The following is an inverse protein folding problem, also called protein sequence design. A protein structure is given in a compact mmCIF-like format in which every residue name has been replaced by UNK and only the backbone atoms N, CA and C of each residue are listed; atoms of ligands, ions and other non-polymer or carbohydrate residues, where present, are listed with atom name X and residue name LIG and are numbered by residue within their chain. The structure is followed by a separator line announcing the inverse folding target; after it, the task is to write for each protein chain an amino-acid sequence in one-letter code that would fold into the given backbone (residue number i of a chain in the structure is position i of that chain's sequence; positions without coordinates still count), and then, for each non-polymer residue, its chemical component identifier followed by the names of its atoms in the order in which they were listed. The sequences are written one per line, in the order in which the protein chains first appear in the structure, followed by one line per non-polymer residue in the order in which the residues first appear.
data_IF_795815640065
#
_entry.id   IF_795815640065
#
_cell.length_a   1.000
_cell.length_b   1.000
_cell.length_c   1.000
_cell.angle_alpha   90.00
_cell.angle_beta   90.00
_cell.angle_gamma   90.00
#
_symmetry.space_group_name_H-M   'P 1'
#
loop_
_entity.id
_entity.type
_entity.pdbx_description
1 polymer ?
#
# COMPACT_ATOMS: atom_id res chain seq x y z
N UNK A 1 12.95 28.26 -10.24
CA UNK A 1 11.96 28.12 -10.02
C UNK A 1 11.85 26.94 -8.39
N UNK A 2 11.35 27.66 -7.10
CA UNK A 2 11.35 26.71 -6.40
C UNK A 2 11.36 25.88 -6.27
N UNK A 3 11.50 24.72 -5.48
CA UNK A 3 11.78 23.36 -5.06
C UNK A 3 10.87 22.79 -4.95
N UNK A 4 10.25 21.43 -5.44
CA UNK A 4 9.03 20.61 -4.91
C UNK A 4 8.90 20.06 -3.93
N UNK A 5 8.61 19.87 -2.59
CA UNK A 5 8.97 19.02 -1.47
C UNK A 5 7.70 18.36 -0.94
N UNK A 6 8.13 17.27 -0.49
CA UNK A 6 7.24 16.52 0.53
C UNK A 6 7.43 17.58 2.18
N UNK A 7 6.34 18.39 2.70
CA UNK A 7 6.42 18.91 3.26
C UNK A 7 6.05 18.39 4.87
N UNK A 8 5.17 17.36 4.91
CA UNK A 8 4.69 16.83 5.73
C UNK A 8 3.55 15.66 5.50
N UNK A 9 3.55 14.69 6.37
CA UNK A 9 2.84 13.23 5.97
C UNK A 9 2.28 12.88 7.55
N UNK A 10 1.22 12.03 7.53
CA UNK A 10 0.22 11.71 8.54
C UNK A 10 -0.12 10.33 8.22
N UNK A 11 -0.59 9.24 9.45
CA UNK A 11 -0.61 8.31 9.20
C UNK A 11 -1.95 7.70 9.86
N UNK A 12 -2.74 6.89 9.50
CA UNK A 12 -4.16 6.08 9.98
C UNK A 12 -3.75 5.11 10.27
N UNK A 13 -4.39 4.64 10.96
CA UNK A 13 -4.75 2.82 11.24
C UNK A 13 -5.50 2.23 12.65
N UNK A 14 -6.11 1.16 12.13
CA UNK A 14 -6.65 0.74 13.40
C UNK A 14 -6.04 0.37 14.44
N UNK A 15 -6.48 0.74 15.72
CA UNK A 15 -5.96 0.76 16.80
C UNK A 15 -5.74 -0.33 17.75
N UNK A 16 -6.61 -1.44 17.08
CA UNK A 16 -6.54 -2.84 17.73
C UNK A 16 -5.69 -3.62 16.89
N UNK A 17 -4.02 -4.22 17.65
CA UNK A 17 -3.25 -4.88 17.49
C UNK A 17 -3.41 -6.79 17.02
N UNK A 18 -3.58 -6.99 16.14
CA UNK A 18 -3.83 -8.78 15.88
C UNK A 18 -2.50 -9.31 15.61
N UNK A 19 -2.24 -10.55 16.28
CA UNK A 19 -1.10 -11.03 16.34
C UNK A 19 -0.98 -12.33 15.45
N UNK A 20 0.39 -13.03 15.11
CA UNK A 20 0.38 -14.11 14.30
C UNK A 20 -0.55 -15.24 15.03
N UNK A 21 -0.41 -15.15 16.16
CA UNK A 21 -0.82 -16.49 16.88
C UNK A 21 -2.65 -16.36 17.08
N UNK A 22 -3.09 -14.86 16.74
CA UNK A 22 -4.55 -15.14 16.71
C UNK A 22 -5.21 -15.54 15.45
N UNK A 23 -4.49 -14.84 13.96
CA UNK A 23 -4.60 -14.97 12.93
C UNK A 23 -4.70 -16.69 12.75
N UNK A 24 -3.58 -17.52 13.25
CA UNK A 24 -3.50 -19.05 13.33
C UNK A 24 -4.64 -19.63 13.83
N UNK A 25 -4.57 -19.39 15.34
CA UNK A 25 -5.80 -20.18 15.77
C UNK A 25 -7.34 -19.95 15.34
N UNK A 26 -7.46 -18.60 14.72
CA UNK A 26 -8.87 -18.50 13.31
C UNK A 26 -8.48 -19.45 13.08
N UNK A 27 -7.78 -19.23 11.62
CA UNK A 27 -7.88 -20.11 10.41
C UNK A 27 -7.88 -21.46 10.84
N UNK A 28 -6.98 -21.96 11.85
CA UNK A 28 -6.92 -23.75 11.94
C UNK A 28 -8.31 -23.68 12.41
N UNK A 29 -8.88 -23.05 13.22
CA UNK A 29 -10.16 -23.61 13.90
C UNK A 29 -11.46 -23.67 12.37
N UNK A 30 -11.47 -22.91 11.88
CA UNK A 30 -12.08 -22.64 10.47
C UNK A 30 -11.25 -23.76 9.50
N UNK A 31 -10.24 -24.68 9.23
CA UNK A 31 -9.44 -25.56 8.49
C UNK A 31 -10.13 -26.98 9.21
N UNK A 32 -10.11 -26.85 10.47
CA UNK A 32 -10.60 -28.26 11.73
C UNK A 32 -12.03 -28.29 10.85
N UNK A 33 -13.00 -27.03 11.39
CA UNK A 33 -14.52 -27.07 10.73
C UNK A 33 -14.69 -27.86 9.27
N UNK A 34 -13.91 -27.02 8.31
CA UNK A 34 -14.65 -27.57 6.76
C UNK A 34 -13.90 -28.75 6.65
N UNK A 35 -12.94 -29.46 6.95
CA UNK A 35 -12.89 -31.08 6.96
C UNK A 35 -13.05 -31.99 7.89
N UNK A 36 -14.02 -31.19 8.64
CA UNK A 36 -15.25 -32.03 9.53
C UNK A 36 -16.79 -32.22 8.34
N UNK A 37 -16.73 -30.97 8.25
CA UNK A 37 -17.85 -30.92 7.96
C UNK A 37 -18.08 -31.25 5.85
N UNK A 38 -16.83 -31.45 5.42
CA UNK A 38 -16.59 -32.21 3.92
C UNK A 38 -15.65 -33.72 3.84
N UNK A 39 -15.67 -34.51 4.95
CA UNK A 39 -15.21 -35.70 5.32
C UNK A 39 -15.73 -36.55 4.27
N UNK A 40 -16.48 -36.64 3.62
CA UNK A 40 -17.13 -37.38 2.68
C UNK A 40 -16.25 -36.96 1.51
N UNK A 41 -16.37 -35.92 0.80
CA UNK A 41 -15.66 -35.40 -0.34
C UNK A 41 -14.41 -35.49 -0.01
N UNK A 42 -13.86 -35.27 0.85
CA UNK A 42 -12.57 -35.65 0.89
C UNK A 42 -12.20 -36.98 0.87
N UNK A 43 -12.49 -37.60 1.66
CA UNK A 43 -12.66 -39.20 1.29
C UNK A 43 -12.85 -40.02 -0.09
N UNK A 44 -13.62 -39.01 -0.91
CA UNK A 44 -13.81 -39.69 -2.21
C UNK A 44 -12.93 -38.80 -3.09
N UNK A 45 -12.31 -38.27 -2.85
CA UNK A 45 -11.16 -37.59 -3.29
C UNK A 45 -11.60 -36.04 -4.23
N UNK A 46 -13.21 -35.93 -4.46
CA UNK A 46 -13.66 -34.60 -4.76
C UNK A 46 -13.02 -33.70 -4.56
N UNK A 47 -12.84 -33.34 -3.15
CA UNK A 47 -12.19 -31.77 -2.94
C UNK A 47 -10.56 -32.32 -2.01
N UNK A 48 -9.46 -31.72 -2.08
CA UNK A 48 -8.35 -31.68 -1.31
C UNK A 48 -8.95 -31.13 0.28
N UNK A 49 -8.34 -32.10 1.00
CA UNK A 49 -8.50 -31.50 2.68
C UNK A 49 -7.58 -29.64 2.89
N UNK A 50 -7.60 -29.04 3.45
CA UNK A 50 -7.36 -27.93 3.38
C UNK A 50 -6.20 -28.52 4.79
N UNK A 51 -5.55 -27.81 4.70
CA UNK A 51 -3.81 -27.23 5.64
C UNK A 51 -3.80 -26.59 6.79
N UNK A 52 -3.66 -26.99 7.60
CA UNK A 52 -3.29 -26.05 8.92
C UNK A 52 -2.12 -25.04 8.49
N UNK A 53 -1.92 -23.66 9.15
CA UNK A 53 -0.90 -22.88 9.37
C UNK A 53 -0.43 -22.53 10.16
N UNK A 54 0.54 -22.00 10.77
CA UNK A 54 1.46 -21.95 11.70
C UNK A 54 2.39 -20.23 11.85
N UNK A 55 2.56 -19.73 13.14
CA UNK A 55 3.68 -18.57 12.73
C UNK A 55 4.67 -18.76 12.43
N UNK A 56 5.75 -19.91 12.37
CA UNK A 56 6.56 -19.93 11.44
C UNK A 56 6.86 -20.00 10.00
N UNK A 57 5.63 -20.46 9.48
CA UNK A 57 5.19 -20.47 8.34
C UNK A 57 4.75 -18.91 8.09
N UNK A 58 4.06 -18.24 8.98
CA UNK A 58 3.71 -17.00 8.29
C UNK A 58 5.09 -15.61 8.35
N UNK A 59 5.51 -15.99 9.27
CA UNK A 59 7.08 -15.33 9.50
C UNK A 59 8.23 -15.63 8.65
N UNK A 60 8.53 -17.06 7.82
CA UNK A 60 8.92 -17.33 6.86
C UNK A 60 8.98 -17.05 5.56
N UNK A 61 7.22 -17.06 5.66
CA UNK A 61 7.13 -16.47 4.28
C UNK A 61 7.18 -14.87 4.34
N UNK A 62 6.86 -14.33 4.88
CA UNK A 62 6.56 -12.49 5.05
C UNK A 62 7.49 -11.83 5.69
N UNK A 63 7.77 -12.56 7.40
CA UNK A 63 8.68 -11.65 8.04
C UNK A 63 7.14 -10.70 8.45
N UNK A 64 6.10 -10.95 8.58
CA UNK A 64 4.91 -9.89 9.47
C UNK A 64 5.10 -10.81 10.70
N UNK A 65 4.94 -10.23 11.71
CA UNK A 65 4.56 -10.48 13.37
C UNK A 65 3.00 -10.05 13.96
N UNK A 66 3.03 -8.82 13.42
CA UNK A 66 1.57 -8.48 13.76
C UNK A 66 0.83 -7.60 12.82
N UNK A 67 -0.27 -7.35 12.65
CA UNK A 67 -1.21 -6.01 11.62
C UNK A 67 -2.31 -6.09 12.56
N UNK A 68 -2.86 -4.69 11.45
CA UNK A 68 -4.39 -4.12 12.10
C UNK A 68 -4.94 -4.16 11.35
N UNK A 69 -6.60 -4.84 11.24
CA UNK A 69 -7.58 -5.12 10.66
C UNK A 69 -8.64 -3.88 10.90
N UNK A 70 -9.20 -3.82 9.84
CA UNK A 70 -10.33 -2.67 10.03
C UNK A 70 -11.92 -3.57 10.92
N UNK A 71 -11.82 -4.34 10.69
CA UNK A 71 -12.94 -5.52 11.85
C UNK A 71 -12.23 -6.74 11.77
N UNK A 72 -11.53 -6.32 13.02
CA UNK A 72 -10.62 -7.87 13.69
C UNK A 72 -11.46 -8.56 14.06
N UNK A 73 -12.46 -8.56 14.63
CA UNK A 73 -13.74 -9.40 14.94
C UNK A 73 -14.23 -10.40 14.33
N UNK A 74 -15.11 -10.32 13.00
CA UNK A 74 -15.69 -11.14 12.20
C UNK A 74 -14.35 -11.40 11.35
N UNK A 75 -13.38 -10.65 10.76
CA UNK A 75 -12.43 -11.49 10.17
C UNK A 75 -11.25 -12.68 10.67
N UNK A 76 -11.75 -12.58 12.02
CA UNK A 76 -10.98 -13.63 13.17
C UNK A 76 -11.74 -14.64 13.27
N UNK A 77 -13.23 -14.51 12.82
CA UNK A 77 -14.60 -15.49 13.34
C UNK A 77 -14.73 -16.57 12.56
N UNK A 78 -13.83 -17.66 12.70
CA UNK A 78 -13.74 -18.78 12.27
C UNK A 78 -15.07 -19.20 10.91
N UNK A 79 -16.13 -19.00 11.47
CA UNK A 79 -17.70 -18.91 10.39
C UNK A 79 -17.83 -17.96 9.68
N UNK A 80 -17.14 -16.55 9.64
CA UNK A 80 -16.96 -15.55 8.99
C UNK A 80 -16.12 -15.50 7.97
N UNK A 81 -14.84 -15.60 8.61
CA UNK A 81 -13.43 -15.48 8.08
C UNK A 81 -13.22 -14.09 6.50
N UNK A 82 -13.91 -12.81 7.32
CA UNK A 82 -14.12 -11.79 6.46
C UNK A 82 -14.34 -10.42 7.10
N UNK A 83 -13.77 -9.35 6.90
CA UNK A 83 -14.59 -8.46 7.60
C UNK A 83 -16.08 -7.94 7.27
N UNK A 84 -16.36 -7.40 8.22
CA UNK A 84 -18.06 -6.73 8.36
C UNK A 84 -17.93 -5.22 8.01
N UNK A 85 -17.84 -4.78 6.78
CA UNK A 85 -18.39 -2.77 7.28
C UNK A 85 -19.73 -2.82 7.26
N UNK A 86 -20.09 -1.29 7.21
CA UNK A 86 -21.02 -1.06 7.34
C UNK A 86 -21.39 -0.48 5.88
N UNK A 87 -22.33 -0.88 5.10
CA UNK A 87 -22.52 0.38 3.81
C UNK A 87 -23.10 1.46 4.29
N UNK A 88 -22.29 3.04 4.00
CA UNK A 88 -22.84 3.80 4.57
C UNK A 88 -24.27 5.02 4.06
N UNK A 89 -24.91 5.26 4.20
CA UNK A 89 -26.36 6.29 3.67
C UNK A 89 -25.73 7.12 2.97
N UNK A 90 -26.29 7.44 1.88
CA UNK A 90 -26.26 9.00 0.97
C UNK A 90 -25.18 9.96 1.07
N UNK A 91 -26.22 10.54 2.80
CA UNK A 91 -25.58 11.25 3.55
C UNK A 91 -24.30 11.24 4.69
N UNK A 92 -23.72 9.97 4.76
CA UNK A 92 -22.61 9.54 5.14
C UNK A 92 -21.47 9.69 4.70
N UNK A 93 -19.99 10.22 4.97
CA UNK A 93 -18.82 9.96 4.18
C UNK A 93 -18.70 8.43 4.32
N UNK A 94 -17.78 8.22 3.10
CA UNK A 94 -17.38 6.78 2.53
C UNK A 94 -16.24 6.61 3.62
N UNK A 95 -16.04 5.23 4.12
CA UNK A 95 -15.05 4.93 5.00
C UNK A 95 -13.70 4.81 4.22
N UNK A 96 -13.12 5.33 3.43
CA UNK A 96 -12.31 5.48 2.74
C UNK A 96 -11.82 7.24 2.90
N UNK A 97 -13.08 8.04 2.75
CA UNK A 97 -13.06 9.15 2.94
C UNK A 97 -12.79 9.51 4.68
N UNK A 98 -13.33 8.31 5.48
CA UNK A 98 -13.35 9.14 6.83
C UNK A 98 -11.97 9.07 7.51
N UNK A 99 -11.44 8.07 6.69
CA UNK A 99 -9.68 7.20 7.54
C UNK A 99 -8.71 8.16 6.56
N UNK A 100 -9.10 8.70 5.31
CA UNK A 100 -8.37 9.59 4.54
C UNK A 100 -8.12 11.09 5.17
N UNK A 101 -9.79 11.37 5.81
CA UNK A 101 -9.51 12.96 6.42
C UNK A 101 -8.37 13.20 7.89
N UNK A 102 -8.55 11.47 8.52
CA UNK A 102 -8.35 11.51 9.59
C UNK A 102 -6.31 11.58 9.54
N UNK A 103 -6.16 10.85 8.66
CA UNK A 103 -4.65 10.85 8.10
C UNK A 103 -4.33 12.07 7.74
N UNK A 104 -4.94 12.76 6.42
CA UNK A 104 -4.74 14.23 6.16
C UNK A 104 -4.57 15.40 7.08
N UNK A 105 -5.26 15.42 8.08
CA UNK A 105 -5.34 16.60 9.11
C UNK A 105 -4.03 15.98 10.22
N UNK A 106 -3.36 15.30 9.99
CA UNK A 106 -2.21 14.67 10.78
C UNK A 106 -1.12 15.27 9.56
N UNK A 107 -0.72 15.29 8.53
CA UNK A 107 -0.39 15.43 7.22
C UNK A 107 -0.37 17.26 7.77
N UNK A 108 -1.43 17.95 7.80
CA UNK A 108 -1.67 19.27 7.27
C UNK A 108 -1.17 19.84 8.67
N UNK A 109 -0.99 19.34 9.80
CA UNK A 109 -0.78 19.45 11.23
C UNK A 109 0.48 19.67 11.46
N UNK A 110 1.44 18.80 10.61
CA UNK A 110 2.38 18.34 10.97
C UNK A 110 3.25 19.11 9.98
N UNK A 111 2.84 19.28 8.47
CA UNK A 111 3.29 20.40 7.41
C UNK A 111 3.32 22.21 7.98
N UNK A 112 2.32 22.22 9.21
CA UNK A 112 1.78 23.58 9.20
C UNK A 112 0.89 24.47 8.57
N UNK A 113 0.01 23.78 7.81
CA UNK A 113 -0.42 24.45 6.70
C UNK A 113 -2.25 24.11 7.21
N UNK A 114 -3.10 24.81 6.30
CA UNK A 114 -4.57 24.79 6.89
C UNK A 114 -5.37 24.74 5.65
N UNK A 115 -6.45 24.54 5.13
CA UNK A 115 -7.19 23.59 3.73
C UNK A 115 -7.32 24.87 2.95
N UNK A 116 -7.25 26.23 3.14
CA UNK A 116 -7.23 27.39 1.91
C UNK A 116 -5.85 27.14 1.63
N UNK A 117 -5.07 26.63 1.89
CA UNK A 117 -3.74 26.92 1.21
C UNK A 117 -3.20 25.71 0.50
N UNK A 118 -4.16 24.48 0.10
CA UNK A 118 -4.53 23.26 -0.54
C UNK A 118 -5.04 23.59 -2.08
N UNK A 119 -4.65 23.45 -3.19
CA UNK A 119 -5.07 24.00 -4.34
C UNK A 119 -5.37 22.34 -5.14
N UNK A 120 -5.30 20.64 -4.46
CA UNK A 120 -6.01 20.37 -4.90
C UNK A 120 -5.86 18.77 -4.06
N UNK A 121 -6.37 17.85 -4.58
CA UNK A 121 -6.63 16.39 -3.42
C UNK A 121 -6.39 15.49 -4.74
N UNK A 122 -5.15 14.36 -4.38
CA UNK A 122 -5.10 13.24 -5.14
C UNK A 122 -5.52 12.01 -4.69
N UNK A 123 -6.27 11.01 -4.67
CA UNK A 123 -6.42 9.85 -3.77
C UNK A 123 -5.45 8.84 -4.51
N UNK A 124 -4.54 7.82 -4.49
CA UNK A 124 -4.17 6.63 -4.98
C UNK A 124 -4.18 5.89 -4.21
N UNK A 125 -5.63 4.59 -4.38
CA UNK A 125 -5.41 3.47 -3.79
C UNK A 125 -5.12 2.64 -4.61
N UNK A 126 -5.34 1.26 -4.49
CA UNK A 126 -5.65 -0.28 -4.41
C UNK A 126 -7.26 -0.79 -5.02
N UNK A 127 -7.96 -0.17 -4.24
CA UNK A 127 -9.09 -0.68 -3.80
C UNK A 127 -10.31 0.84 -3.98
N UNK A 128 -10.86 1.16 -5.12
CA UNK A 128 -12.09 2.40 -4.31
C UNK A 128 -13.28 1.80 -4.17
N UNK A 129 -14.13 2.04 -2.79
CA UNK A 129 -14.90 1.93 -2.47
C UNK A 129 -16.27 2.21 -3.33
N UNK A 130 -16.39 2.80 -4.37
CA UNK A 130 -17.25 3.15 -5.71
C UNK A 130 -16.33 3.66 -6.43
N UNK A 131 -17.53 4.21 -7.46
CA UNK A 131 -16.67 4.43 -8.71
C UNK A 131 -17.19 5.65 -9.42
N UNK A 132 -18.25 6.35 -8.48
CA UNK A 132 -17.99 7.82 -8.23
C UNK A 132 -19.02 8.15 -7.68
N UNK A 133 -19.27 9.57 -7.05
CA UNK A 133 -18.37 10.71 -7.18
C UNK A 133 -16.88 9.70 -6.39
N UNK A 134 -16.00 10.40 -6.77
CA UNK A 134 -14.39 10.09 -6.45
C UNK A 134 -14.58 10.29 -4.97
N UNK A 135 -13.89 9.40 -3.85
CA UNK A 135 -13.45 9.63 -2.58
C UNK A 135 -12.55 11.03 -2.42
N UNK A 136 -12.09 11.02 -3.35
CA UNK A 136 -11.19 12.74 -2.90
C UNK A 136 -12.01 13.99 -2.79
N UNK A 137 -13.56 13.64 -3.71
CA UNK A 137 -13.87 14.86 -3.51
C UNK A 137 -14.74 14.94 -2.18
N UNK A 138 -15.33 14.04 -1.57
CA UNK A 138 -15.63 13.69 -0.50
C UNK A 138 -14.31 14.51 0.87
N UNK A 139 -13.58 13.99 0.61
CA UNK A 139 -12.34 14.31 1.52
C UNK A 139 -12.40 15.81 1.33
N UNK A 140 -12.21 16.38 -0.39
CA UNK A 140 -11.96 18.00 -0.35
C UNK A 140 -13.23 18.73 0.24
N UNK A 141 -14.56 18.60 0.38
CA UNK A 141 -16.03 19.35 0.89
C UNK A 141 -15.17 18.70 2.17
N UNK A 142 -15.51 17.82 2.70
CA UNK A 142 -14.89 17.71 4.56
C UNK A 142 -14.05 18.58 5.00
N UNK A 143 -12.71 18.77 4.40
CA UNK A 143 -11.88 19.56 4.79
C UNK A 143 -12.05 21.38 4.68
N UNK A 144 -12.65 21.53 3.58
CA UNK A 144 -13.05 22.86 2.81
C UNK A 144 -11.87 23.18 2.31
N UNK A 145 -11.39 22.68 0.84
CA UNK A 145 -10.58 22.63 0.23
C UNK A 145 -11.13 23.67 -0.97
N UNK A 146 -10.57 24.17 -1.39
CA UNK A 146 -11.01 25.05 -2.39
C UNK A 146 -10.10 24.58 -4.14
N UNK A 147 -10.31 23.83 -4.63
CA UNK A 147 -9.41 23.18 -5.72
C UNK A 147 -10.22 22.06 -6.58
N UNK A 148 -9.09 21.55 -6.82
CA UNK A 148 -9.72 20.08 -7.41
C UNK A 148 -9.17 18.70 -6.79
N UNK A 149 -10.44 17.75 -7.20
CA UNK A 149 -9.67 16.37 -6.70
C UNK A 149 -10.67 15.42 -7.57
N UNK A 150 -9.65 14.34 -7.55
CA UNK A 150 -9.45 13.09 -8.38
C UNK A 150 -9.14 11.80 -7.30
N UNK A 151 -9.88 11.08 -7.83
CA UNK A 151 -9.29 9.18 -7.61
C UNK A 151 -8.39 8.73 -8.57
N UNK A 152 -7.51 8.03 -8.60
CA UNK A 152 -6.57 6.75 -9.11
C UNK A 152 -6.33 5.51 -9.14
N UNK A 153 -6.22 4.32 -9.67
CA UNK A 153 -5.91 3.07 -9.05
C UNK A 153 -4.79 2.69 -10.37
N UNK A 154 -3.90 2.30 -9.56
CA UNK A 154 -2.59 1.78 -10.03
C UNK A 154 -1.95 0.59 -9.10
N UNK A 155 -2.87 0.09 -8.36
CA UNK A 155 -2.76 -0.82 -7.30
C UNK A 155 -1.27 -0.49 -5.96
N UNK A 156 -0.77 -1.11 -5.95
CA UNK A 156 0.43 -1.07 -4.99
C UNK A 156 1.15 -0.08 -5.10
N UNK A 157 0.91 0.63 -6.35
CA UNK A 157 2.01 1.33 -7.03
C UNK A 157 1.03 2.82 -6.94
N UNK A 158 -0.45 2.86 -6.57
CA UNK A 158 -1.07 3.81 -6.51
C UNK A 158 -0.20 5.58 -5.60
N UNK A 159 0.39 5.23 -4.79
CA UNK A 159 1.11 6.45 -3.87
C UNK A 159 1.98 7.07 -4.92
N UNK A 160 3.18 6.67 -5.55
CA UNK A 160 4.49 6.57 -6.26
C UNK A 160 3.93 7.78 -7.33
N UNK A 161 2.68 6.87 -8.09
CA UNK A 161 2.33 7.32 -9.49
C UNK A 161 0.95 8.82 -8.51
N UNK A 162 0.44 8.96 -7.49
CA UNK A 162 -0.45 10.31 -7.08
C UNK A 162 0.80 11.03 -7.00
N UNK A 163 1.95 10.75 -6.22
CA UNK A 163 2.93 12.15 -5.79
C UNK A 163 3.59 12.62 -6.56
N UNK A 164 3.85 11.37 -8.50
CA UNK A 164 4.33 12.10 -9.27
C UNK A 164 3.27 12.83 -10.11
N UNK A 165 2.11 12.43 -10.18
CA UNK A 165 1.15 13.53 -10.84
C UNK A 165 1.07 14.64 -10.33
N UNK A 166 0.93 14.69 -8.44
CA UNK A 166 0.93 16.06 -7.65
C UNK A 166 2.52 16.75 -8.28
N UNK A 167 3.25 16.04 -8.27
CA UNK A 167 4.57 16.92 -8.43
C UNK A 167 4.01 17.54 -9.92
N UNK A 168 3.39 16.96 -10.91
CA UNK A 168 3.98 17.69 -12.47
C UNK A 168 2.70 18.69 -12.39
N UNK A 169 1.60 18.65 -11.47
CA UNK A 169 0.57 19.76 -11.38
C UNK A 169 1.23 20.73 -10.70
N UNK A 170 1.74 20.55 -10.14
CA UNK A 170 2.89 21.75 -9.23
C UNK A 170 3.77 22.44 -10.51
N UNK A 171 4.69 21.32 -10.78
CA UNK A 171 5.73 22.00 -11.70
C UNK A 171 4.99 22.49 -13.27
N UNK A 172 3.87 22.36 -13.51
CA UNK A 172 3.18 23.03 -14.41
C UNK A 172 2.76 24.33 -13.95
N UNK A 173 2.29 24.77 -12.51
CA UNK A 173 1.84 25.43 -12.52
C UNK A 173 0.66 25.84 -12.08
N UNK A 174 0.15 24.32 -12.13
CA UNK A 174 -1.60 24.27 -12.25
C UNK A 174 -2.15 24.02 -10.16
N UNK A 175 -0.94 23.97 -9.69
CA UNK A 175 -0.97 24.09 -8.39
C UNK A 175 0.53 24.91 -7.90
N UNK A 176 0.09 24.66 -6.00
CA UNK A 176 1.09 25.42 -5.22
C UNK A 176 1.64 23.89 -3.91
N UNK A 177 0.08 23.72 -3.83
CA UNK A 177 0.15 22.46 -2.71
C UNK A 177 -0.70 21.92 -2.90
N UNK A 178 -0.34 20.29 -2.99
CA UNK A 178 -1.14 19.21 -3.10
C UNK A 178 -1.18 18.36 -1.95
N UNK A 179 -2.12 17.80 -1.83
CA UNK A 179 -2.74 16.76 -0.30
C UNK A 179 -2.77 15.49 -1.44
N UNK A 180 -1.87 14.71 -1.29
CA UNK A 180 -1.89 13.15 -1.85
C UNK A 180 -2.38 12.17 -0.67
N UNK A 181 -3.28 11.49 -0.82
CA UNK A 181 -4.38 10.30 0.38
C UNK A 181 -4.18 9.21 -0.43
N UNK A 182 -3.64 7.89 0.06
CA UNK A 182 -3.67 6.97 0.21
C UNK A 182 -3.88 5.96 1.22
N UNK A 183 -5.71 5.84 1.23
CA UNK A 183 -6.23 5.14 2.19
C UNK A 183 -6.29 3.25 1.51
N UNK A 184 -5.56 2.66 2.61
CA UNK A 184 -5.67 1.39 1.91
C UNK A 184 -6.38 0.60 3.14
N UNK A 185 -7.75 0.18 2.57
CA UNK A 185 -8.71 -0.51 3.63
C UNK A 185 -9.05 -2.10 2.72
N UNK A 186 -7.50 -2.67 2.85
CA UNK A 186 -7.28 -3.59 1.66
C UNK A 186 -8.46 -5.35 2.08
N UNK A 187 -8.19 -5.34 3.43
CA UNK A 187 -8.72 -6.67 3.73
C UNK A 187 -10.19 -7.30 3.43
N UNK A 188 -11.51 -6.57 3.41
CA UNK A 188 -12.22 -6.77 2.34
C UNK A 188 -11.97 -7.24 1.18
N UNK A 189 -10.81 -7.12 0.61
CA UNK A 189 -10.31 -7.72 -0.54
C UNK A 189 -9.65 -8.52 -0.51
N UNK A 190 -9.69 -9.60 0.49
CA UNK A 190 -8.41 -10.53 0.78
C UNK A 190 -9.46 -11.97 1.02
N UNK A 191 -8.64 -13.28 0.80
CA UNK A 191 -9.36 -14.16 0.85
C UNK A 191 -8.85 -15.23 2.33
N UNK A 192 -9.44 -15.01 3.53
CA UNK A 192 -8.90 -15.19 4.59
C UNK A 192 -8.73 -16.66 4.53
N UNK A 193 -9.70 -17.55 4.01
CA UNK A 193 -10.11 -18.90 3.87
C UNK A 193 -8.88 -19.23 3.38
N UNK A 194 -7.93 -18.58 2.58
CA UNK A 194 -6.89 -19.48 1.82
C UNK A 194 -5.64 -18.79 2.66
N UNK A 195 -5.02 -20.18 3.09
CA UNK A 195 -3.34 -20.49 3.62
C UNK A 195 -2.40 -19.75 3.22
N UNK A 196 -2.12 -19.13 1.63
CA UNK A 196 -1.33 -18.41 1.19
C UNK A 196 -1.15 -16.56 1.17
N UNK A 197 -2.23 -16.51 1.41
CA UNK A 197 -3.00 -15.03 1.33
C UNK A 197 -3.17 -14.40 3.21
N UNK A 198 -3.92 -15.04 3.41
CA UNK A 198 -4.82 -15.15 4.91
C UNK A 198 -3.81 -14.17 6.17
N UNK A 199 -2.51 -14.24 6.36
CA UNK A 199 -2.28 -13.12 6.91
C UNK A 199 -1.17 -12.19 6.57
N UNK A 200 -1.27 -11.68 5.17
CA UNK A 200 -0.28 -11.38 4.23
C UNK A 200 -0.87 -9.70 4.81
N UNK A 201 -2.01 -8.95 4.53
CA UNK A 201 -2.15 -7.93 4.14
C UNK A 201 -2.62 -7.44 6.21
N UNK A 202 -3.10 -5.53 6.45
CA UNK A 202 -3.41 -4.90 7.25
C UNK A 202 -4.33 -4.10 6.72
N UNK A 203 -4.66 -3.01 7.48
CA UNK A 203 -5.07 -1.68 6.76
C UNK A 203 -4.31 -0.54 7.65
N UNK A 204 -4.46 0.48 6.51
CA UNK A 204 -4.02 1.70 6.94
C UNK A 204 -4.21 2.56 5.93
N UNK A 205 -3.41 4.86 6.49
CA UNK A 205 -4.06 5.24 5.26
C UNK A 205 -2.43 5.87 5.68
N UNK A 206 -2.06 6.58 4.58
CA UNK A 206 -1.22 7.89 4.47
C UNK A 206 -1.72 8.90 4.08
N UNK A 207 -1.31 9.82 4.34
CA UNK A 207 -1.35 11.44 3.90
C UNK A 207 -0.26 11.90 3.35
N UNK A 208 0.02 13.13 2.67
CA UNK A 208 0.94 13.40 1.93
C UNK A 208 1.10 14.81 1.34
N UNK A 209 1.51 15.89 2.25
CA UNK A 209 1.80 17.23 1.66
C UNK A 209 2.98 17.25 0.64
N UNK A 210 2.43 17.94 -0.81
CA UNK A 210 3.62 18.08 -1.57
C UNK A 210 3.22 19.73 -1.96
N UNK A 211 4.39 20.72 -1.89
CA UNK A 211 4.18 21.94 -2.08
C UNK A 211 5.69 22.46 -3.00
N UNK A 212 5.14 23.21 -3.53
CA UNK A 212 6.48 24.55 -3.70
C UNK A 212 7.67 25.14 -2.75
N UNK A 213 8.37 24.98 -2.39
CA UNK A 213 9.48 25.21 -1.61
C UNK A 213 10.25 25.28 -1.15
N UNK A 214 11.61 26.12 -0.59
CA UNK A 214 12.47 25.72 -0.70
C UNK A 214 13.01 25.78 1.06
N UNK A 215 12.08 25.49 1.64
CA UNK A 215 12.22 25.92 3.63
C UNK A 215 12.34 24.30 3.99
N UNK A 216 11.60 23.90 4.19
CA UNK A 216 11.75 22.30 4.56
C UNK A 216 11.17 21.02 3.98
N UNK A 217 11.74 19.95 4.43
CA UNK A 217 10.72 19.15 3.76
C UNK A 217 12.18 17.99 2.87
N UNK A 218 11.15 17.15 2.42
CA UNK A 218 12.02 16.54 1.39
C UNK A 218 11.69 17.09 -0.28
N UNK A 219 12.47 17.45 -0.83
CA UNK A 219 12.83 17.80 -2.33
C UNK A 219 12.50 16.65 -2.93
N UNK A 220 11.83 16.57 -4.23
CA UNK A 220 11.85 15.25 -5.02
C UNK A 220 12.81 15.72 -6.00
N UNK A 221 13.78 15.05 -6.26
CA UNK A 221 15.06 15.21 -7.07
C UNK A 221 14.66 14.18 -8.59
N UNK A 222 14.26 13.79 -8.64
CA UNK A 222 13.57 12.76 -9.84
C UNK A 222 12.56 11.57 -9.19
N UNK A 223 11.61 11.42 -10.43
CA UNK A 223 10.50 10.44 -10.53
C UNK A 223 10.67 9.39 -11.27
N UNK A 224 10.49 8.20 -11.43
CA UNK A 224 10.55 7.34 -12.64
C UNK A 224 9.27 6.03 -12.25
N UNK A 225 8.42 6.37 -13.57
CA UNK A 225 7.60 5.66 -13.72
C UNK A 225 7.52 4.26 -15.19
N UNK A 226 7.11 3.23 -14.26
CA UNK A 226 7.23 2.25 -15.64
C UNK A 226 6.04 1.12 -15.28
N UNK A 227 5.90 0.56 -16.52
CA UNK A 227 4.55 -0.56 -16.28
C UNK A 227 4.59 -1.82 -17.25
N UNK A 228 4.40 -2.91 -16.72
CA UNK A 228 4.70 -4.00 -17.46
C UNK A 228 3.91 -4.91 -17.46
N UNK A 229 2.31 -5.05 -18.42
CA UNK A 229 1.56 -6.34 -18.48
C UNK A 229 1.85 -7.44 -17.79
N UNK A 230 0.93 -7.90 -16.72
CA UNK A 230 1.46 -9.14 -16.30
C UNK A 230 0.13 -9.61 -14.98
N UNK A 231 -0.51 -10.71 -15.37
CA UNK A 231 -1.52 -10.67 -14.54
C UNK A 231 -1.22 -12.20 -13.37
N UNK A 232 0.02 -11.78 -13.04
CA UNK A 232 0.26 -12.58 -11.39
C UNK A 232 0.27 -11.95 -10.08
N UNK A 233 -0.43 -10.50 -10.54
CA UNK A 233 -1.12 -10.26 -9.44
C UNK A 233 -2.39 -9.48 -10.10
N UNK A 234 -3.31 -9.77 -9.24
CA UNK A 234 -4.77 -9.23 -10.04
C UNK A 234 -5.78 -9.22 -9.33
N UNK A 235 -6.97 -8.46 -9.08
CA UNK A 235 -7.99 -8.01 -8.72
C UNK A 235 -9.02 -8.13 -9.41
N UNK A 236 -10.11 -9.29 -9.27
CA UNK A 236 -10.89 -9.51 -11.04
C UNK A 236 -12.73 -8.32 -9.99
N UNK A 237 -12.73 -7.89 -8.83
CA UNK A 237 -13.90 -7.83 -8.49
C UNK A 237 -14.26 -6.36 -8.83
N UNK A 238 -15.52 -6.22 -9.44
CA UNK A 238 -15.71 -5.24 -10.41
C UNK A 238 -17.19 -5.07 -10.85
N UNK A 239 -17.83 -3.94 -11.24
CA UNK A 239 -19.39 -3.89 -11.29
C UNK A 239 -19.49 -4.94 -12.77
N UNK A 240 -19.11 -4.90 -13.71
CA UNK A 240 -19.10 -6.03 -14.93
C UNK A 240 -19.19 -7.34 -14.17
N UNK A 241 -18.92 -8.02 -12.99
CA UNK A 241 -19.29 -9.32 -12.85
C UNK A 241 -20.58 -9.53 -12.47
N UNK A 242 -21.71 -8.65 -12.53
CA UNK A 242 -22.81 -8.36 -12.65
C UNK A 242 -23.48 -9.21 -13.89
N UNK A 243 -22.64 -8.80 -14.72
CA UNK A 243 -23.68 -9.33 -15.93
C UNK A 243 -22.52 -9.96 -17.04
N UNK A 244 -21.65 -10.65 -16.12
CA UNK A 244 -20.94 -11.48 -16.83
C UNK A 244 -21.35 -13.00 -17.53
N UNK A 245 -21.19 -13.77 -18.81
CA UNK A 245 -22.52 -15.07 -18.95
C UNK A 245 -21.13 -16.16 -17.78
N UNK A 246 -20.41 -16.01 -17.79
CA UNK A 246 -19.15 -16.81 -16.78
C UNK A 246 -19.10 -16.36 -15.31
N UNK A 247 -20.35 -17.27 -14.46
CA UNK A 247 -19.82 -16.43 -13.55
C UNK A 247 -19.10 -17.31 -12.55
N UNK A 248 -18.07 -16.33 -11.99
CA UNK A 248 -17.34 -16.54 -11.18
C UNK A 248 -17.56 -16.85 -9.12
N UNK A 249 -17.06 -17.39 -8.77
CA UNK A 249 -17.18 -17.10 -7.28
C UNK A 249 -16.58 -15.82 -6.52
N UNK A 250 -17.39 -15.32 -5.42
CA UNK A 250 -16.64 -14.37 -4.88
C UNK A 250 -15.59 -14.57 -4.55
N UNK A 251 -14.74 -15.91 -3.91
CA UNK A 251 -13.45 -15.72 -3.75
C UNK A 251 -12.54 -15.60 -5.19
N UNK A 252 -13.54 -15.84 -5.93
CA UNK A 252 -12.37 -16.13 -7.54
C UNK A 252 -12.64 -14.41 -7.73
N UNK A 253 -12.91 -13.43 -7.70
CA UNK A 253 -12.69 -12.32 -7.81
C UNK A 253 -11.77 -11.81 -6.95
N UNK A 254 -11.67 -12.22 -5.92
CA UNK A 254 -10.52 -11.50 -4.90
C UNK A 254 -9.01 -11.08 -5.20
N UNK A 255 -8.74 -10.86 -4.80
CA UNK A 255 -6.83 -10.77 -4.76
C UNK A 255 -6.35 -12.14 -5.19
N UNK A 256 -5.57 -11.89 -5.99
CA UNK A 256 -4.49 -13.22 -6.46
C UNK A 256 -3.24 -12.87 -6.91
N UNK A 257 -2.44 -13.96 -6.34
CA UNK A 257 -0.94 -13.91 -6.73
C UNK A 257 -0.42 -15.26 -7.03
N UNK A 258 0.28 -15.27 -7.65
CA UNK A 258 1.61 -15.96 -8.09
C UNK A 258 3.05 -15.81 -7.40
N UNK A 259 3.02 -15.99 -6.25
CA UNK A 259 4.34 -15.19 -5.70
C UNK A 259 5.98 -15.37 -6.17
N UNK A 260 5.59 -16.96 -6.78
CA UNK A 260 7.33 -17.09 -7.12
C UNK A 260 7.45 -16.44 -8.57
N UNK A 261 6.31 -16.55 -9.16
CA UNK A 261 6.67 -15.50 -10.48
C UNK A 261 6.52 -14.26 -10.56
N UNK A 262 5.60 -13.42 -9.13
CA UNK A 262 6.37 -12.10 -8.88
C UNK A 262 7.22 -11.88 -8.36
N UNK A 263 7.98 -12.81 -7.49
CA UNK A 263 9.09 -12.75 -6.79
C UNK A 263 10.28 -12.59 -7.97
N UNK A 264 10.29 -13.71 -8.87
CA UNK A 264 11.23 -13.50 -9.72
C UNK A 264 11.64 -12.55 -11.01
N UNK A 265 10.12 -11.78 -11.35
CA UNK A 265 9.76 -10.76 -12.31
C UNK A 265 10.15 -9.29 -11.91
N UNK A 266 9.36 -9.36 -10.66
CA UNK A 266 9.57 -7.79 -9.98
C UNK A 266 10.63 -7.46 -9.05
N UNK A 267 11.34 -8.67 -8.71
CA UNK A 267 12.74 -8.06 -7.68
C UNK A 267 13.75 -7.41 -9.20
N UNK A 268 14.00 -8.56 -9.94
CA UNK A 268 15.17 -7.54 -10.76
C UNK A 268 14.24 -6.75 -11.59
N UNK A 269 13.14 -5.97 -11.82
CA UNK A 269 12.62 -5.30 -12.59
C UNK A 269 12.90 -3.76 -12.36
N UNK A 270 12.15 -4.07 -10.78
CA UNK A 270 12.27 -2.84 -9.77
C UNK A 270 14.18 -2.23 -9.59
N UNK A 271 14.88 -3.41 -8.93
CA UNK A 271 16.67 -3.16 -8.93
C UNK A 271 16.76 -2.04 -10.06
N UNK A 272 16.54 -2.88 -11.37
CA UNK A 272 16.55 -2.41 -12.74
C UNK A 272 16.67 -0.62 -12.82
N UNK A 273 15.04 -0.75 -12.43
CA UNK A 273 14.30 0.68 -12.70
C UNK A 273 15.24 1.73 -11.75
N UNK A 274 15.16 1.06 -10.37
CA UNK A 274 16.20 1.99 -9.68
C UNK A 274 17.49 3.06 -10.25
N UNK A 275 18.50 1.59 -10.59
CA UNK A 275 19.93 1.61 -10.98
C UNK A 275 19.63 2.92 -12.09
N UNK A 276 18.72 2.27 -13.26
CA UNK A 276 18.46 3.59 -14.36
C UNK A 276 18.15 5.01 -13.72
N UNK A 277 17.30 4.97 -13.11
CA UNK A 277 17.34 6.20 -12.50
C UNK A 277 18.13 6.83 -11.53
N UNK A 278 18.97 6.10 -10.60
CA UNK A 278 20.39 6.79 -10.03
C UNK A 278 21.68 6.95 -10.74
N UNK A 279 21.79 6.24 -11.88
CA UNK A 279 22.50 6.60 -13.09
C UNK A 279 22.14 8.04 -14.12
N UNK A 280 20.90 8.46 -14.04
CA UNK A 280 20.45 9.44 -14.93
C UNK A 280 21.11 10.32 -14.32
N UNK A 281 20.82 10.39 -12.84
CA UNK A 281 21.22 11.79 -12.03
C UNK A 281 22.61 11.51 -11.36
N UNK A 282 23.23 11.05 -12.19
CA UNK A 282 24.78 10.55 -12.04
C UNK A 282 25.05 10.08 -9.84
N UNK A 283 23.90 9.30 -9.31
CA UNK A 283 24.30 8.98 -8.27
C UNK A 283 24.91 7.95 -7.66
N UNK A 284 25.38 7.41 -7.21
CA UNK A 284 25.82 6.15 -6.81
C UNK A 284 24.85 5.27 -5.83
N UNK A 285 24.74 4.36 -5.96
CA UNK A 285 23.80 3.39 -4.89
C UNK A 285 24.02 4.00 -3.36
N UNK A 286 25.38 3.66 -3.20
CA UNK A 286 25.75 3.81 -1.56
C UNK A 286 26.10 5.50 -1.48
N UNK A 287 25.65 6.49 -2.24
CA UNK A 287 24.59 7.99 -1.65
C UNK A 287 23.40 8.28 -1.53
N UNK A 288 22.90 6.67 -1.43
CA UNK A 288 21.55 6.76 -0.63
C UNK A 288 21.33 6.01 0.53
N UNK A 289 21.21 7.16 1.44
CA UNK A 289 20.95 6.81 3.46
C UNK A 289 19.68 6.18 3.58
N UNK A 290 18.68 6.08 2.71
CA UNK A 290 17.08 5.29 3.15
C UNK A 290 16.58 4.61 2.04
N UNK A 291 16.33 3.97 2.04
CA UNK A 291 15.34 2.99 0.82
C UNK A 291 14.41 2.70 1.70
N UNK A 292 13.06 3.46 1.24
CA UNK A 292 11.32 3.20 1.41
C UNK A 292 10.87 2.59 0.79
N UNK A 293 10.99 1.17 0.67
CA UNK A 293 10.29 0.58 -0.28
C UNK A 293 9.03 -0.24 -0.36
N UNK A 294 7.92 -0.74 -0.88
CA UNK A 294 6.98 -1.05 -0.24
C UNK A 294 6.97 -1.95 0.16
N UNK A 295 5.92 -2.85 0.84
CA UNK A 295 6.33 -2.81 2.01
C UNK A 295 5.58 -4.29 1.59
N UNK A 296 5.53 -5.18 0.94
CA UNK A 296 4.59 -6.49 0.43
C UNK A 296 5.69 -7.50 0.98
N UNK A 297 7.07 -7.67 1.20
CA UNK A 297 7.93 -9.30 1.87
C UNK A 297 9.08 -8.64 2.08
N UNK A 298 9.24 -8.98 3.24
CA UNK A 298 10.99 -8.72 3.78
C UNK A 298 12.29 -9.05 3.04
N UNK A 299 11.45 -10.27 1.97
CA UNK A 299 13.05 -11.01 1.73
C UNK A 299 12.63 -10.28 0.24
N UNK A 300 12.10 -9.46 -0.37
CA UNK A 300 11.80 -8.73 -1.40
C UNK A 300 12.09 -7.59 -1.65
N UNK A 301 12.10 -6.59 -0.23
CA UNK A 301 13.11 -5.87 0.10
C UNK A 301 14.39 -5.94 0.46
N UNK A 302 14.88 -6.92 0.69
CA UNK A 302 16.36 -7.34 0.96
C UNK A 302 16.88 -7.30 -0.84
N UNK A 303 16.60 -8.36 -1.09
CA UNK A 303 16.87 -8.92 -2.77
C UNK A 303 17.04 -7.81 -3.50
N UNK A 304 15.75 -6.52 -3.62
CA UNK A 304 15.96 -5.54 -4.50
C UNK A 304 17.09 -4.42 -3.92
N UNK A 305 17.18 -4.15 -2.62
CA UNK A 305 17.96 -3.22 -2.17
C UNK A 305 20.09 -4.16 -2.64
N UNK A 306 19.73 -5.05 -2.12
CA UNK A 306 20.90 -6.23 -2.38
C UNK A 306 21.37 -6.09 -3.64
N UNK A 307 20.94 -6.00 -4.83
CA UNK A 307 20.79 -5.69 -5.83
C UNK A 307 21.30 -4.29 -6.94
N UNK A 308 20.23 -3.41 -5.94
CA UNK A 308 20.81 -2.02 -5.93
C UNK A 308 22.69 -1.83 -5.51
N UNK A 309 22.74 -2.56 -4.64
CA UNK A 309 24.37 -1.68 -3.83
C UNK A 309 25.08 -3.04 -4.50
N UNK A 310 24.71 -4.48 -4.85
CA UNK A 310 25.45 -5.00 -5.44
C UNK A 310 26.58 -5.94 -4.38
N UNK A 311 25.55 -5.45 -3.46
CA UNK A 311 26.06 -6.60 -2.50
C UNK A 311 25.32 -6.63 -1.20
N UNK A 312 24.84 -8.52 -0.57
CA UNK A 312 24.07 -9.19 0.23
C UNK A 312 24.38 -8.43 1.81
N UNK A 313 25.62 -7.24 2.11
CA UNK A 313 26.14 -7.11 3.66
C UNK A 313 25.66 -5.71 3.32
N UNK A 314 24.38 -5.51 4.13
CA UNK A 314 23.99 -4.01 4.79
C UNK A 314 23.33 -4.11 6.02
N UNK A 315 23.21 -2.51 6.32
CA UNK A 315 22.53 -2.04 7.24
C UNK A 315 21.13 -2.49 7.74
N UNK A 316 20.08 -3.56 7.97
CA UNK A 316 18.94 -3.28 7.76
C UNK A 316 18.10 -2.04 8.00
N UNK A 317 18.33 -1.26 8.50
CA UNK A 317 18.27 0.71 8.83
C UNK A 317 18.29 0.98 7.69
N UNK A 318 18.76 0.52 7.02
CA UNK A 318 18.95 1.31 5.29
C UNK A 318 17.29 1.29 4.54
N UNK A 319 17.20 -0.42 5.35
CA UNK A 319 15.57 -0.45 4.05
C UNK A 319 14.81 -0.73 5.11
N UNK A 320 13.76 0.25 5.97
CA UNK A 320 13.12 -0.73 6.95
C UNK A 320 11.96 -1.01 6.96
N UNK A 321 11.53 -1.96 7.93
CA UNK A 321 10.58 -2.57 7.47
C UNK A 321 9.16 -2.49 8.30
N UNK A 322 8.36 -1.69 8.53
CA UNK A 322 6.91 -1.40 9.05
C UNK A 322 6.08 -2.31 8.95
N UNK A 323 6.27 -2.98 7.60
CA UNK A 323 5.51 -3.93 7.49
C UNK A 323 5.34 -5.49 8.40
N UNK A 324 6.66 -5.64 9.42
CA UNK A 324 6.60 -6.82 10.49
C UNK A 324 5.77 -6.45 11.56
N UNK A 325 5.03 -4.98 11.63
CA UNK A 325 4.44 -4.71 12.77
C UNK A 325 3.02 -4.16 12.08
N UNK A 326 2.76 -3.79 10.60
CA UNK A 326 1.03 -3.58 10.20
C UNK A 326 0.89 -4.42 9.03
N UNK A 327 1.85 -5.34 8.59
CA UNK A 327 1.27 -6.08 7.68
C UNK A 327 1.49 -5.23 6.45
N UNK A 328 1.23 -5.81 5.12
CA UNK A 328 1.57 -5.50 3.69
C UNK A 328 0.14 -3.90 3.49
N UNK A 329 0.39 -2.68 3.44
CA UNK A 329 -0.56 -2.28 3.57
C UNK A 329 -0.76 -1.51 1.81
N UNK A 330 -0.63 -2.43 0.93
CA UNK A 330 -0.71 -1.99 -0.37
C UNK A 330 0.24 -0.98 -0.86
N UNK A 331 -0.39 0.12 -1.37
CA UNK A 331 -0.13 1.36 -1.96
C UNK A 331 0.78 2.20 -0.91
N UNK A 332 0.07 2.06 0.67
CA UNK A 332 0.29 3.28 1.55
C UNK A 332 2.18 3.17 2.13
N UNK A 333 2.36 1.28 1.65
CA UNK A 333 3.47 0.90 2.77
C UNK A 333 4.76 1.83 2.68
N UNK A 334 5.21 1.91 1.42
CA UNK A 334 6.56 2.73 1.15
C UNK A 334 6.18 4.42 1.99
N UNK A 335 5.03 5.12 2.11
CA UNK A 335 5.04 6.41 2.80
C UNK A 335 4.79 5.93 4.18
N UNK A 336 4.66 4.51 4.72
CA UNK A 336 4.59 4.06 5.78
C UNK A 336 5.76 4.32 6.43
N UNK A 337 6.72 3.54 5.64
CA UNK A 337 7.91 3.19 5.93
C UNK A 337 9.08 4.98 6.05
N UNK A 338 8.39 5.32 4.97
CA UNK A 338 8.61 7.10 5.21
C UNK A 338 8.59 7.84 5.97
N UNK A 339 7.40 7.57 6.34
CA UNK A 339 6.82 8.52 7.70
C UNK A 339 7.26 8.23 9.29
N UNK A 340 7.69 6.55 9.25
CA UNK A 340 7.99 6.34 10.86
C UNK A 340 9.75 6.40 10.55
N UNK A 341 10.42 6.32 9.30
CA UNK A 341 12.05 6.49 9.21
C UNK A 341 12.25 7.76 8.25
N UNK A 342 11.97 8.51 8.61
CA UNK A 342 13.19 9.64 7.63
C UNK A 342 13.53 10.57 8.72
N UNK A 343 14.33 9.79 9.77
CA UNK A 343 15.67 10.11 9.99
C UNK A 343 16.60 11.17 9.69
N UNK A 344 16.50 11.43 7.93
CA UNK A 344 17.89 11.80 7.15
C UNK A 344 18.02 12.96 7.73
N UNK A 345 19.65 13.47 7.76
CA UNK A 345 19.99 14.76 7.73
C UNK A 345 20.18 15.58 6.46
N UNK A 346 20.23 17.04 6.57
CA UNK A 346 20.07 18.06 6.04
C UNK A 346 21.31 17.80 4.48
N UNK A 347 20.83 17.25 3.50
CA UNK A 347 21.36 16.75 2.18
C UNK A 347 21.51 15.09 2.21
N UNK A 348 21.46 14.64 2.85
CA UNK A 348 20.95 13.21 2.67
C UNK A 348 20.20 13.04 1.56
N UNK A 349 20.20 11.70 1.02
CA UNK A 349 18.93 11.34 -0.43
C UNK A 349 18.35 9.84 0.28
N UNK A 350 17.50 10.33 -0.22
CA UNK A 350 16.20 8.64 0.21
C UNK A 350 15.42 8.46 -1.15
N UNK A 351 15.65 6.98 -1.70
CA UNK A 351 14.86 6.69 -2.50
C UNK A 351 13.09 5.93 -1.74
N UNK A 352 11.97 6.27 -2.63
CA UNK A 352 10.85 6.21 -2.41
C UNK A 352 10.67 5.26 -3.81
N UNK A 353 10.16 4.09 -3.52
CA UNK A 353 9.89 3.03 -4.59
C UNK A 353 8.58 2.17 -4.21
N UNK A 354 7.76 2.61 -4.76
CA UNK A 354 6.53 1.35 -4.90
C UNK A 354 5.98 0.45 -6.26
N UNK A 355 6.45 -0.91 -5.62
CA UNK A 355 5.80 -1.24 -6.85
C UNK A 355 4.71 -2.64 -6.60
N UNK A 356 3.92 -3.35 -7.78
CA UNK A 356 2.99 -4.34 -7.61
C UNK A 356 2.43 -4.57 -8.64
N UNK A 357 0.89 -5.15 -8.62
CA UNK A 357 -0.13 -5.24 -9.53
C UNK A 357 0.34 -4.68 -11.26
N UNK A 358 0.32 -5.27 -12.11
CA UNK A 358 0.23 -4.48 -13.33
C UNK A 358 1.26 -5.37 -14.59
N UNK A 359 2.81 -5.47 -13.97
CA UNK A 359 3.46 -4.62 -13.26
C UNK A 359 3.18 -3.17 -13.21
N UNK A 360 3.46 -2.53 -12.08
CA UNK A 360 3.63 -1.01 -12.38
C UNK A 360 4.48 -1.22 -11.46
N UNK A 361 5.62 0.04 -11.22
CA UNK A 361 6.32 0.85 -10.34
C UNK A 361 6.93 2.48 -10.72
N UNK A 362 6.82 2.64 -9.19
CA UNK A 362 7.27 3.81 -9.38
C UNK A 362 7.94 4.12 -8.68
N UNK A 363 9.02 5.39 -8.57
CA UNK A 363 10.41 5.45 -7.89
C UNK A 363 10.35 7.02 -7.76
N UNK A 364 10.87 7.61 -6.84
CA UNK A 364 11.18 8.82 -6.27
C UNK A 364 12.74 9.12 -5.45
N UNK A 365 13.27 10.06 -5.81
CA UNK A 365 14.79 10.35 -5.68
C UNK A 365 14.12 11.63 -4.86
N UNK A 366 14.30 11.80 -3.17
CA UNK A 366 14.13 13.09 -2.31
C UNK A 366 15.54 12.77 -1.55
N UNK A 367 15.80 14.59 -1.67
CA UNK A 367 16.74 15.05 -0.64
C UNK A 367 16.26 15.89 0.26
N UNK A 368 16.91 15.02 1.56
CA UNK A 368 16.19 16.56 3.05
C UNK A 368 16.72 17.37 2.38
N UNK A 369 16.08 18.81 2.58
CA UNK A 369 16.75 20.17 2.84
C UNK A 369 16.91 20.96 4.20
#
# INVERSE_FOLDING_TARGET
MDDISIIGTGLWYPDELTTNKEVVDSYNTYVDNFNKENASLIESESIKAKAHSSEEFILKASGIKTRRLIDKKNSLDPTMMRPVTKNEDASELSLLARVGIEAAKKAMAKANITADQIDGVILGTSHSGRNYPAVAIEIQEELGIDGYAYDMLVGCSSTTFALSNAFTDIASGMAKTILVINPEISTPGFNFTNRDVHFIFGDGCVATILQQTNESGFKIIDRKLVTKFSNNIRSDLSYLNRTASNQKTPEELLFYQNGRSVFKEVCPLVAKTILEQLNKNNIKPDEISKFWLHQANGKMIRLIVSKVLGTDSFDEELAPLPMKDFGNLASAGSMFAFDLYNDLSKGEKGLICSFGAGYSIGSLIVEKN
#
